data_IF_638155703015
#
_entry.id   IF_638155703015
#
_cell.length_a   1.000
_cell.length_b   1.000
_cell.length_c   1.000
_cell.angle_alpha   90.00
_cell.angle_beta   90.00
_cell.angle_gamma   90.00
#
_symmetry.space_group_name_H-M   'P 1'
#
loop_
_entity.id
_entity.type
_entity.pdbx_description
1 polymer ?
#
# COMPACT_ATOMS: atom_id res chain seq x y z
N UNK A 1 16.06 21.76 0.66
CA UNK A 1 14.90 20.74 1.33
C UNK A 1 14.70 21.72 2.42
N UNK A 2 12.98 21.67 3.10
CA UNK A 2 12.70 22.34 3.76
C UNK A 2 13.33 21.61 5.49
N UNK A 3 13.68 21.86 6.28
CA UNK A 3 13.59 21.30 7.64
C UNK A 3 12.12 20.99 8.05
N UNK A 4 11.10 21.95 7.53
CA UNK A 4 9.44 21.23 8.28
C UNK A 4 9.81 20.38 6.95
N UNK A 5 9.43 20.13 5.75
CA UNK A 5 9.90 18.88 5.03
C UNK A 5 10.04 17.86 5.40
N UNK A 6 11.23 18.17 6.12
CA UNK A 6 12.41 16.74 6.47
C UNK A 6 11.52 16.12 7.56
N UNK A 7 10.52 17.70 8.73
CA UNK A 7 10.64 16.44 9.80
C UNK A 7 8.59 15.98 9.81
N UNK A 8 8.02 16.57 8.68
CA UNK A 8 6.74 15.75 8.35
C UNK A 8 6.99 14.36 7.88
N UNK A 9 8.64 14.27 6.83
CA UNK A 9 9.30 12.93 6.30
C UNK A 9 9.30 11.77 7.25
N UNK A 10 10.14 12.62 8.68
CA UNK A 10 10.75 11.36 9.77
C UNK A 10 9.70 10.82 10.35
N UNK A 11 8.36 12.13 10.69
CA UNK A 11 7.34 11.55 11.18
C UNK A 11 6.40 10.42 10.81
N UNK A 12 6.54 10.48 9.45
CA UNK A 12 5.45 9.58 8.89
C UNK A 12 6.32 8.23 8.70
N UNK A 13 7.60 8.44 8.17
CA UNK A 13 8.60 7.19 8.32
C UNK A 13 8.33 6.52 9.46
N UNK A 14 8.41 7.28 10.46
CA UNK A 14 8.32 6.24 12.39
C UNK A 14 7.21 6.01 12.01
N UNK A 15 5.52 6.08 11.87
CA UNK A 15 4.38 6.04 11.79
C UNK A 15 3.97 4.32 10.89
N UNK A 16 4.68 4.93 9.79
CA UNK A 16 4.58 3.88 8.23
C UNK A 16 5.33 2.66 9.13
N UNK A 17 6.84 2.65 10.11
CA UNK A 17 7.57 1.49 10.17
C UNK A 17 6.92 1.06 11.37
N UNK A 18 6.54 1.67 12.39
CA UNK A 18 5.38 1.12 13.32
C UNK A 18 4.21 0.14 13.29
N UNK A 19 3.41 1.11 11.93
CA UNK A 19 2.36 0.63 11.86
C UNK A 19 2.10 -0.95 10.71
N UNK A 20 3.07 -0.64 10.23
CA UNK A 20 3.57 -2.25 9.15
C UNK A 20 3.40 -3.33 9.61
N UNK A 21 4.24 -3.28 11.48
CA UNK A 21 4.00 -4.55 11.83
C UNK A 21 2.89 -4.91 12.40
N UNK A 22 1.90 -4.03 12.99
CA UNK A 22 0.70 -4.38 13.35
C UNK A 22 -0.08 -4.39 12.77
N UNK A 23 -1.33 -5.39 12.61
CA UNK A 23 -2.61 -5.63 12.03
C UNK A 23 -3.75 -4.61 12.24
N UNK A 24 -3.07 -3.11 11.80
CA UNK A 24 -4.12 -1.98 12.29
C UNK A 24 -4.48 -1.08 11.13
N UNK A 25 -3.64 -1.33 9.72
CA UNK A 25 -3.76 -0.46 8.31
C UNK A 25 -3.10 0.70 8.90
N UNK A 26 -1.93 0.53 8.02
CA UNK A 26 -0.59 1.34 7.97
C UNK A 26 -1.12 2.61 7.01
N UNK A 27 -1.89 2.17 6.42
CA UNK A 27 -2.10 3.61 4.61
C UNK A 27 -3.08 3.93 5.91
N UNK A 28 -4.35 3.99 6.39
CA UNK A 28 -5.39 4.43 7.41
C UNK A 28 -4.40 5.75 7.91
N UNK A 29 -3.29 5.11 8.94
CA UNK A 29 -2.73 6.01 9.68
C UNK A 29 -1.80 7.06 8.70
N UNK A 30 -1.48 6.40 7.83
CA UNK A 30 -0.74 7.32 6.81
C UNK A 30 -1.61 8.52 6.49
N UNK A 31 -2.74 8.41 5.52
CA UNK A 31 -4.34 9.19 5.46
C UNK A 31 -3.79 9.98 6.66
N UNK A 32 -4.58 9.63 7.62
CA UNK A 32 -4.63 10.31 8.57
C UNK A 32 -3.59 11.49 9.18
N UNK A 33 -2.32 11.22 9.25
CA UNK A 33 -1.05 11.71 9.63
C UNK A 33 -0.51 12.33 8.94
N UNK A 34 -0.85 12.36 7.54
CA UNK A 34 -0.78 13.01 6.15
C UNK A 34 -1.37 14.35 6.01
N UNK A 35 -2.94 13.75 6.41
CA UNK A 35 -3.67 15.23 6.32
C UNK A 35 -3.39 16.16 7.73
N UNK A 36 -3.13 16.12 8.91
CA UNK A 36 -2.83 16.20 10.26
C UNK A 36 -1.49 17.15 10.17
N UNK A 37 -0.72 16.76 9.51
CA UNK A 37 0.58 17.20 8.96
C UNK A 37 0.60 18.49 7.22
N UNK A 38 -0.42 18.36 6.94
CA UNK A 38 -0.68 18.76 5.58
C UNK A 38 0.00 18.93 4.55
N UNK A 39 0.08 16.97 4.12
CA UNK A 39 1.12 16.55 3.92
C UNK A 39 0.61 15.50 2.13
N UNK A 40 -0.76 15.54 2.21
CA UNK A 40 -1.76 14.98 1.05
C UNK A 40 -1.54 15.63 -0.38
N UNK A 41 -0.56 15.95 -0.69
CA UNK A 41 -0.01 16.80 -2.20
C UNK A 41 0.21 15.43 -2.78
N UNK A 42 0.49 15.60 -4.14
CA UNK A 42 1.10 14.31 -4.80
C UNK A 42 2.42 13.72 -4.44
N UNK A 43 2.88 15.04 -4.03
CA UNK A 43 4.79 14.60 -3.63
C UNK A 43 4.79 13.41 -2.45
N UNK A 44 3.30 13.67 -1.45
CA UNK A 44 3.12 13.38 -0.02
C UNK A 44 2.33 11.72 -0.38
N UNK A 45 2.16 11.63 -1.19
CA UNK A 45 1.07 10.52 -1.77
C UNK A 45 2.23 9.74 -2.29
N UNK A 46 3.08 10.08 -3.32
CA UNK A 46 4.36 9.44 -4.11
C UNK A 46 5.37 8.56 -2.91
N UNK A 47 5.85 9.67 -1.69
CA UNK A 47 6.43 9.41 -0.56
C UNK A 47 5.75 8.73 0.34
N UNK A 48 4.54 8.44 0.41
CA UNK A 48 4.05 7.38 1.47
C UNK A 48 4.45 5.54 0.80
N UNK A 49 4.12 5.95 -0.80
CA UNK A 49 4.21 4.21 -1.43
C UNK A 49 5.78 4.25 -1.38
N UNK A 50 6.86 4.78 -1.49
CA UNK A 50 8.27 4.61 -1.08
C UNK A 50 8.60 4.38 0.44
N UNK A 51 7.87 4.87 1.48
CA UNK A 51 8.06 4.17 2.66
C UNK A 51 7.43 3.08 2.59
N UNK A 52 6.24 2.57 2.37
CA UNK A 52 6.13 1.54 2.65
C UNK A 52 7.20 0.19 1.62
N UNK A 53 7.12 1.06 1.00
CA UNK A 53 8.63 -0.31 0.00
C UNK A 53 9.46 -0.69 0.83
N UNK A 54 9.88 0.67 1.38
CA UNK A 54 11.14 0.40 2.49
C UNK A 54 10.96 0.31 3.59
N UNK A 55 9.84 -0.41 4.73
CA UNK A 55 9.33 -1.33 5.55
C UNK A 55 9.17 -3.01 4.71
N UNK A 56 8.92 -3.15 3.21
CA UNK A 56 8.79 -4.59 2.95
C UNK A 56 10.26 -4.87 2.82
N UNK A 57 11.02 -3.67 2.14
CA UNK A 57 12.48 -4.58 2.42
C UNK A 57 13.40 -4.45 3.41
N UNK A 58 12.73 -3.85 4.80
CA UNK A 58 13.22 -4.40 6.07
C UNK A 58 13.06 -5.39 6.23
N UNK A 59 11.31 -5.76 5.96
CA UNK A 59 10.84 -7.39 6.38
C UNK A 59 11.60 -8.74 5.95
N UNK A 60 11.97 -7.83 4.34
CA UNK A 60 12.70 -9.13 3.70
C UNK A 60 14.49 -8.99 4.24
N UNK A 61 14.61 -8.21 4.63
CA UNK A 61 16.24 -8.42 5.26
C UNK A 61 16.12 -8.84 6.52
N UNK A 62 15.12 -8.56 7.74
CA UNK A 62 15.41 -9.16 8.79
C UNK A 62 15.06 -11.01 8.53
N UNK A 63 13.80 -11.65 7.49
CA UNK A 63 13.54 -12.96 7.46
C UNK A 63 14.56 -13.14 6.14
N UNK A 64 15.40 -12.49 5.38
CA UNK A 64 16.34 -13.14 4.08
C UNK A 64 17.05 -14.62 4.71
N UNK A 65 16.82 -15.03 5.97
CA UNK A 65 17.35 -16.36 5.78
C UNK A 65 16.72 -17.49 5.48
N UNK A 66 15.45 -17.16 6.05
CA UNK A 66 14.31 -17.95 6.00
C UNK A 66 14.11 -17.70 4.58
N UNK A 67 13.66 -16.62 3.89
CA UNK A 67 13.47 -16.07 2.64
C UNK A 67 14.31 -17.21 1.43
N UNK A 68 15.16 -17.01 1.76
CA UNK A 68 16.75 -18.23 0.89
C UNK A 68 16.54 -19.33 1.15
N UNK A 69 16.11 -20.32 2.51
CA UNK A 69 16.03 -21.59 2.60
C UNK A 69 15.15 -21.91 1.93
N UNK A 70 13.84 -21.11 2.00
CA UNK A 70 12.56 -21.48 1.73
C UNK A 70 12.68 -21.51 -0.15
N UNK A 71 13.10 -20.59 -0.40
CA UNK A 71 13.44 -20.57 -1.95
C UNK A 71 14.30 -21.15 -2.71
N UNK A 72 15.67 -21.85 -1.55
CA UNK A 72 16.37 -22.46 -2.46
C UNK A 72 15.65 -24.27 -2.16
N UNK A 73 15.08 -24.53 -1.11
CA UNK A 73 14.53 -25.70 -1.04
C UNK A 73 13.07 -25.83 -1.33
N UNK A 74 12.80 -25.24 -2.13
CA UNK A 74 11.48 -25.23 -3.00
C UNK A 74 11.12 -26.58 -3.78
N UNK A 75 12.32 -26.78 -4.77
CA UNK A 75 12.08 -27.96 -5.12
C UNK A 75 12.32 -29.70 -4.66
N UNK A 76 13.04 -29.25 -3.51
CA UNK A 76 13.70 -30.13 -2.46
C UNK A 76 12.78 -30.86 -1.39
N UNK A 77 12.33 -29.59 -0.97
CA UNK A 77 11.36 -29.97 0.27
C UNK A 77 10.01 -29.86 0.41
N UNK A 78 9.39 -31.06 0.76
CA UNK A 78 7.75 -30.82 0.82
C UNK A 78 7.12 -29.91 1.80
N UNK A 79 8.06 -29.71 2.65
CA UNK A 79 7.70 -28.32 3.99
C UNK A 79 8.06 -27.34 3.12
N UNK A 80 8.82 -27.08 2.33
CA UNK A 80 8.80 -25.56 1.66
C UNK A 80 8.04 -25.35 0.74
N UNK A 81 7.46 -26.20 0.09
CA UNK A 81 6.37 -26.34 -0.97
C UNK A 81 4.95 -26.11 -0.63
N UNK A 82 4.67 -27.01 0.69
CA UNK A 82 3.51 -26.39 1.75
C UNK A 82 3.61 -25.24 2.34
N UNK A 83 4.38 -24.72 2.64
CA UNK A 83 4.91 -23.13 3.09
C UNK A 83 4.21 -22.30 1.99
N UNK A 84 4.98 -22.07 0.74
CA UNK A 84 4.57 -21.52 -0.05
C UNK A 84 2.90 -21.67 -0.78
N UNK A 85 2.66 -23.22 -1.02
CA UNK A 85 1.26 -23.06 -1.40
C UNK A 85 0.49 -22.71 -0.44
N UNK A 86 0.45 -22.87 0.85
CA UNK A 86 -0.47 -22.25 1.82
C UNK A 86 -0.05 -20.54 1.83
N UNK A 87 0.58 -20.29 1.33
CA UNK A 87 1.20 -18.80 1.43
C UNK A 87 0.35 -17.90 0.24
N UNK A 88 0.21 -19.14 -1.43
CA UNK A 88 -0.56 -18.66 -2.18
C UNK A 88 -1.86 -19.10 -2.35
N UNK A 89 -2.19 -19.97 -1.69
CA UNK A 89 -3.88 -20.45 -1.06
C UNK A 89 -4.70 -18.91 -0.12
N UNK A 90 -3.77 -18.65 0.71
CA UNK A 90 -3.95 -17.61 1.27
C UNK A 90 -4.51 -16.40 1.05
N UNK A 91 -3.76 -16.34 0.38
CA UNK A 91 -3.43 -14.88 -0.67
C UNK A 91 -4.82 -14.76 -1.95
N UNK A 92 -5.50 -15.38 -2.36
CA UNK A 92 -6.38 -15.72 -3.08
C UNK A 92 -7.95 -15.07 -2.70
N UNK A 93 -8.01 -15.37 -1.77
CA UNK A 93 -9.28 -14.50 -1.11
C UNK A 93 -9.20 -12.98 -0.77
N UNK A 94 -8.11 -12.56 -0.95
CA UNK A 94 -7.24 -11.39 -0.78
C UNK A 94 -7.60 -10.62 -1.85
N UNK A 95 -6.69 -11.42 -3.09
CA UNK A 95 -6.64 -11.00 -4.30
C UNK A 95 -7.87 -10.96 -4.90
N UNK A 96 -9.25 -11.74 -4.99
CA UNK A 96 -10.55 -11.69 -5.36
C UNK A 96 -11.00 -10.83 -5.05
N UNK A 97 -11.60 -10.29 -3.34
CA UNK A 97 -11.93 -9.37 -3.24
C UNK A 97 -11.22 -8.11 -3.67
N UNK A 98 -9.81 -7.70 -3.83
CA UNK A 98 -9.33 -6.45 -4.39
C UNK A 98 -9.83 -6.56 -5.63
N UNK A 99 -9.85 -7.54 -6.33
CA UNK A 99 -10.24 -7.28 -7.70
C UNK A 99 -11.50 -7.30 -8.42
N UNK A 100 -12.48 -7.42 -7.28
CA UNK A 100 -14.27 -7.59 -7.34
C UNK A 100 -14.30 -6.25 -7.00
N UNK A 101 -13.87 -5.96 -5.67
CA UNK A 101 -14.00 -4.58 -4.74
C UNK A 101 -13.57 -3.62 -5.69
N UNK A 102 -12.45 -3.50 -6.53
CA UNK A 102 -11.39 -2.45 -7.56
C UNK A 102 -12.29 -2.19 -8.01
N UNK A 103 -12.80 -2.87 -8.89
CA UNK A 103 -13.51 -3.11 -10.26
C UNK A 103 -15.35 -2.15 -9.77
N UNK A 104 -15.85 -2.71 -8.80
CA UNK A 104 -17.25 -1.79 -8.26
C UNK A 104 -16.41 -0.48 -7.75
N UNK A 105 -15.35 -0.63 -6.64
CA UNK A 105 -15.36 1.04 -6.45
C UNK A 105 -14.87 2.26 -7.81
N UNK A 106 -13.78 1.54 -8.77
CA UNK A 106 -14.26 2.10 -9.72
C UNK A 106 -15.30 2.52 -10.67
N UNK A 107 -16.24 1.76 -10.54
CA UNK A 107 -17.30 2.26 -11.08
C UNK A 107 -18.64 3.18 -10.50
N UNK A 108 -17.88 2.86 -8.80
CA UNK A 108 -18.77 4.01 -8.14
C UNK A 108 -18.45 4.74 -7.90
N UNK A 109 -17.38 5.13 -8.40
CA UNK A 109 -16.66 6.10 -7.88
C UNK A 109 -16.50 6.94 -9.50
N UNK A 110 -16.14 6.70 -10.29
CA UNK A 110 -15.83 6.88 -11.78
C UNK A 110 -16.70 6.67 -12.37
N UNK A 111 -18.08 6.15 -12.16
CA UNK A 111 -18.96 5.74 -12.57
C UNK A 111 -19.92 7.32 -12.67
N UNK A 112 -19.66 8.00 -13.80
CA UNK A 112 -20.81 8.97 -13.97
C UNK A 112 -22.84 8.95 -12.86
N UNK A 113 -22.11 9.68 -11.91
CA UNK A 113 -23.48 10.12 -11.56
C UNK A 113 -24.16 10.96 -12.53
N UNK A 114 -25.63 10.07 -12.71
CA UNK A 114 -26.37 10.78 -13.88
C UNK A 114 -26.63 12.30 -13.92
N UNK A 115 -26.14 12.48 -12.36
CA UNK A 115 -26.70 14.08 -12.15
C UNK A 115 -25.80 15.44 -11.40
N UNK A 116 -24.34 14.74 -12.09
CA UNK A 116 -23.45 15.86 -11.91
C UNK A 116 -23.91 16.94 -12.67
N UNK A 117 -24.13 18.26 -12.58
CA UNK A 117 -24.03 19.26 -13.61
C UNK A 117 -22.99 19.25 -14.17
N UNK A 118 -23.16 20.12 -15.25
CA UNK A 118 -21.88 19.81 -16.30
C UNK A 118 -20.87 21.08 -16.01
N UNK A 119 -20.83 21.72 -15.16
CA UNK A 119 -19.71 22.42 -14.78
C UNK A 119 -18.75 21.78 -13.99
N UNK A 120 -19.14 20.78 -13.24
CA UNK A 120 -18.32 20.26 -12.57
C UNK A 120 -17.53 18.92 -13.21
N UNK A 121 -18.26 18.30 -14.47
CA UNK A 121 -17.33 17.81 -15.64
C UNK A 121 -16.12 18.23 -15.84
N UNK A 122 -15.83 19.69 -16.22
CA UNK A 122 -15.31 19.95 -16.94
C UNK A 122 -13.97 20.06 -16.04
N UNK A 123 -13.84 19.84 -14.70
CA UNK A 123 -13.02 19.54 -13.48
C UNK A 123 -12.12 18.40 -13.90
N UNK A 124 -12.90 16.94 -14.38
CA UNK A 124 -12.03 15.93 -14.72
C UNK A 124 -11.65 15.91 -15.79
N UNK A 125 -11.43 16.83 -16.86
CA UNK A 125 -10.97 16.57 -17.78
C UNK A 125 -9.79 17.63 -18.57
N UNK A 126 -9.04 17.71 -17.00
CA UNK A 126 -7.74 18.43 -16.85
C UNK A 126 -6.92 17.26 -17.33
N UNK A 127 -5.77 16.78 -18.29
CA UNK A 127 -4.94 16.18 -19.04
C UNK A 127 -3.68 16.60 -17.86
N UNK A 128 -3.49 15.93 -17.02
CA UNK A 128 -2.06 16.01 -16.81
C UNK A 128 -0.81 15.88 -17.13
#
# INVERSE_FOLDING_TARGET
MDLILLGKAVILGIVEGLTEFLPISSTGHLILVGDLLDFNDEQGKAFEVIIQFGAILAVCWEFRAKLLKVALSITTSANSRRFVLNLLIASVPAMALAFIFGKHIKKGILGTSPNIPADIQVVNNVPF
#
